data_IF_803099742874
#
_entry.id   IF_803099742874
#
_cell.length_a   1.000
_cell.length_b   1.000
_cell.length_c   1.000
_cell.angle_alpha   90.00
_cell.angle_beta   90.00
_cell.angle_gamma   90.00
#
_symmetry.space_group_name_H-M   'P 1'
#
loop_
_entity.id
_entity.type
_entity.pdbx_description
1 polymer ?
#
# COMPACT_ATOMS: atom_id res chain seq x y z
N UNK A 1 -0.93 8.10 17.51
CA UNK A 1 -2.01 7.98 15.90
C UNK A 1 -1.13 6.39 15.57
N UNK A 2 -2.25 5.51 15.51
CA UNK A 2 -2.00 3.96 15.15
C UNK A 2 -1.93 3.95 13.85
N UNK A 3 -1.27 2.95 13.29
CA UNK A 3 -1.24 2.51 12.33
C UNK A 3 -1.28 1.10 11.40
N UNK A 4 -1.96 0.74 10.34
CA UNK A 4 -1.74 -0.66 10.24
C UNK A 4 -1.23 -0.69 9.25
N UNK A 5 -0.50 -2.21 9.08
CA UNK A 5 0.23 -2.92 8.47
C UNK A 5 -0.46 -3.13 7.25
N UNK A 6 0.68 -3.45 5.88
CA UNK A 6 -0.11 -3.95 4.83
C UNK A 6 0.74 -5.27 4.48
N UNK A 7 0.42 -6.52 3.49
CA UNK A 7 1.12 -7.19 3.32
C UNK A 7 0.47 -7.06 2.01
N UNK A 8 1.86 -7.20 0.74
CA UNK A 8 1.71 -7.33 -0.81
C UNK A 8 2.66 -7.89 -1.12
N UNK A 9 2.20 -8.53 -2.13
CA UNK A 9 2.98 -9.76 -3.22
C UNK A 9 3.21 -8.75 -4.80
N UNK A 10 4.12 -8.67 -5.55
CA UNK A 10 3.59 -8.73 -6.66
C UNK A 10 4.22 -9.74 -7.44
N UNK A 11 2.95 -10.32 -8.65
CA UNK A 11 3.30 -11.16 -9.87
C UNK A 11 3.21 -10.81 -10.69
N UNK A 12 4.47 -11.57 -11.41
CA UNK A 12 4.88 -11.20 -12.93
C UNK A 12 4.68 -12.43 -13.42
N UNK A 13 3.53 -12.52 -14.57
CA UNK A 13 2.63 -13.47 -15.56
C UNK A 13 2.91 -13.65 -16.69
N UNK A 14 2.78 -14.12 -17.95
CA UNK A 14 2.62 -14.23 -19.53
C UNK A 14 1.64 -13.77 -19.66
N UNK A 15 0.49 -13.66 -19.03
CA UNK A 15 -0.78 -13.51 -19.58
C UNK A 15 -1.28 -12.56 -18.15
N UNK A 16 -2.37 -11.40 -18.69
CA UNK A 16 -3.23 -10.95 -17.64
C UNK A 16 -3.93 -11.60 -16.83
N UNK A 17 -4.67 -11.05 -15.67
CA UNK A 17 -5.43 -11.94 -14.97
C UNK A 17 -6.71 -11.71 -15.34
N UNK A 18 -6.83 -10.61 -15.71
CA UNK A 18 -8.24 -9.62 -15.91
C UNK A 18 -8.26 -8.70 -16.36
N UNK A 19 -9.21 -8.38 -17.12
CA UNK A 19 -9.18 -6.89 -18.11
C UNK A 19 -9.65 -5.49 -17.17
N UNK A 20 -9.55 -5.88 -15.46
CA UNK A 20 -10.25 -4.98 -14.29
C UNK A 20 -8.73 -4.07 -14.08
N UNK A 21 -8.36 -3.00 -13.75
CA UNK A 21 -6.97 -2.78 -13.05
C UNK A 21 -7.19 -2.52 -11.83
N UNK A 22 -8.22 -2.41 -11.22
CA UNK A 22 -8.71 -2.72 -9.42
C UNK A 22 -9.75 -3.91 -8.83
N UNK A 23 -9.59 -4.76 -8.31
CA UNK A 23 -10.74 -5.27 -7.86
C UNK A 23 -10.52 -5.52 -6.36
N UNK A 24 -11.85 -5.07 -5.78
CA UNK A 24 -12.14 -5.32 -3.95
C UNK A 24 -12.51 -6.68 -4.06
N UNK A 25 -11.96 -7.58 -3.24
CA UNK A 25 -12.28 -8.91 -3.32
C UNK A 25 -12.87 -8.91 -2.20
N UNK A 26 -14.23 -8.94 -2.46
CA UNK A 26 -15.51 -9.39 -1.12
C UNK A 26 -15.79 -10.37 -0.93
N UNK A 27 -14.94 -11.82 -1.62
CA UNK A 27 -15.01 -13.06 -1.35
C UNK A 27 -14.59 -13.56 -0.17
N UNK A 28 -14.36 -14.30 0.14
CA UNK A 28 -13.57 -15.37 1.27
C UNK A 28 -12.15 -15.83 0.31
N UNK A 29 -10.89 -14.93 0.28
CA UNK A 29 -10.03 -14.64 0.07
C UNK A 29 -8.54 -14.46 0.78
N UNK A 30 -7.81 -14.89 0.84
CA UNK A 30 -6.65 -14.47 2.13
C UNK A 30 -5.83 -12.70 2.07
N UNK A 31 -6.38 -12.01 0.35
CA UNK A 31 -5.99 -10.54 -0.10
C UNK A 31 -7.50 -10.03 0.13
N UNK A 32 -7.53 -8.62 0.29
CA UNK A 32 -8.54 -7.68 -0.17
C UNK A 32 -9.01 -7.25 -1.39
N UNK A 33 -7.56 -6.71 -1.80
CA UNK A 33 -7.87 -6.31 -3.38
C UNK A 33 -6.79 -7.27 -4.68
N UNK A 34 -6.74 -7.39 -5.77
CA UNK A 34 -5.86 -7.33 -6.71
C UNK A 34 -5.94 -6.10 -7.55
N UNK A 35 -4.96 -5.64 -8.16
CA UNK A 35 -4.71 -4.75 -8.58
C UNK A 35 -3.71 -5.02 -10.49
N UNK A 36 -4.18 -5.39 -11.56
CA UNK A 36 -3.48 -5.76 -12.62
C UNK A 36 -3.11 -3.96 -13.06
N UNK A 37 -2.17 -4.05 -12.75
CA UNK A 37 -1.18 -3.05 -13.15
C UNK A 37 -1.01 -2.97 -14.44
N UNK A 38 -0.78 -3.96 -15.90
CA UNK A 38 -0.84 -3.90 -16.32
C UNK A 38 -1.86 -3.58 -17.71
N UNK A 39 -3.08 -3.27 -17.20
CA UNK A 39 -4.43 -2.72 -17.24
C UNK A 39 -3.86 -0.78 -17.71
N UNK A 40 -3.27 -0.53 -16.73
CA UNK A 40 -2.70 0.97 -16.85
C UNK A 40 -1.23 1.28 -17.25
N UNK A 41 -0.52 0.34 -17.00
CA UNK A 41 0.56 0.92 -17.22
C UNK A 41 1.30 -0.32 -19.08
N UNK A 42 1.25 -0.08 -19.63
CA UNK A 42 1.31 -1.20 -20.99
C UNK A 42 2.83 -2.14 -20.22
N UNK A 43 2.65 -3.54 -20.64
CA UNK A 43 3.68 -4.48 -20.31
C UNK A 43 4.78 -4.27 -21.31
N UNK A 44 4.72 -3.60 -21.94
CA UNK A 44 6.58 -3.37 -22.63
C UNK A 44 7.35 -2.80 -21.94
N UNK A 45 6.25 -1.95 -20.78
CA UNK A 45 7.30 -1.48 -19.77
C UNK A 45 8.15 -2.18 -18.93
N UNK A 46 7.54 -4.16 -18.87
CA UNK A 46 7.64 -4.88 -17.73
C UNK A 46 8.22 -6.22 -18.74
N UNK A 47 9.30 -5.37 -20.10
CA UNK A 47 9.77 -6.73 -20.60
C UNK A 47 8.85 -7.56 -21.08
N UNK A 48 7.49 -7.11 -21.59
CA UNK A 48 6.18 -7.67 -22.13
C UNK A 48 5.30 -8.38 -21.15
N UNK A 49 6.03 -8.87 -19.47
CA UNK A 49 5.59 -9.13 -18.76
C UNK A 49 3.93 -8.69 -18.14
N UNK A 50 2.88 -9.50 -17.49
CA UNK A 50 2.16 -8.75 -16.87
C UNK A 50 2.18 -8.88 -15.03
N UNK A 51 1.67 -7.59 -14.86
CA UNK A 51 2.11 -7.37 -13.83
C UNK A 51 0.70 -7.38 -12.76
N UNK A 52 0.64 -8.00 -11.53
CA UNK A 52 -0.66 -8.37 -10.69
C UNK A 52 -0.14 -8.06 -9.02
N UNK A 53 -0.70 -6.64 -8.38
CA UNK A 53 -0.65 -6.54 -6.94
C UNK A 53 -1.81 -7.58 -6.18
N UNK A 54 -1.37 -8.49 -5.44
CA UNK A 54 -2.48 -8.95 -4.73
C UNK A 54 -1.91 -8.20 -3.34
N UNK A 55 -2.76 -7.50 -2.53
CA UNK A 55 -2.64 -6.98 -0.93
C UNK A 55 -3.67 -6.66 -0.45
N UNK A 56 -3.09 -7.04 1.10
CA UNK A 56 -4.24 -7.15 2.22
C UNK A 56 -3.62 -5.98 2.90
N UNK A 57 -4.52 -4.94 3.99
CA UNK A 57 -4.20 -4.14 5.32
C UNK A 57 -4.34 -5.44 6.54
N UNK A 58 -3.36 -5.37 7.40
CA UNK A 58 -3.14 -6.63 8.74
C UNK A 58 -3.54 -5.19 9.97
N UNK A 59 -4.23 -5.37 10.62
CA UNK A 59 -4.70 -4.80 12.22
C UNK A 59 -3.80 -5.28 12.92
N UNK A 60 -2.82 -6.27 13.42
CA UNK A 60 -2.15 -6.15 14.29
C UNK A 60 -1.12 -7.04 13.59
N UNK A 61 -0.01 -7.08 14.04
CA UNK A 61 1.45 -7.60 13.62
C UNK A 61 1.21 -9.27 14.36
N UNK A 62 0.43 -9.22 14.99
CA UNK A 62 0.12 -11.01 15.44
C UNK A 62 -0.95 -11.43 14.47
N UNK A 63 -1.21 -10.78 13.49
CA UNK A 63 -2.15 -11.49 12.31
C UNK A 63 -1.79 -12.96 12.00
N UNK A 64 -2.19 -13.73 11.68
CA UNK A 64 -1.39 -15.03 11.19
C UNK A 64 -0.83 -15.02 9.57
N UNK A 65 -0.96 -14.20 8.89
CA UNK A 65 -0.55 -13.70 7.52
C UNK A 65 0.46 -12.35 7.71
N UNK A 66 1.06 -11.98 8.68
CA UNK A 66 1.69 -10.98 9.52
C UNK A 66 3.17 -12.31 9.27
N UNK A 67 2.79 -13.11 10.27
CA UNK A 67 3.49 -14.30 11.28
C UNK A 67 4.09 -15.28 10.32
N UNK A 68 3.54 -15.53 8.95
CA UNK A 68 4.25 -16.52 7.72
C UNK A 68 5.52 -15.56 7.50
N UNK A 69 5.97 -17.19 6.70
CA UNK A 69 7.04 -16.40 5.79
C UNK A 69 6.85 -16.35 4.08
N UNK A 70 7.85 -15.52 3.56
CA UNK A 70 7.79 -15.10 2.01
C UNK A 70 6.92 -16.50 1.40
N UNK A 71 7.36 -17.61 1.60
CA UNK A 71 7.05 -18.56 1.05
C UNK A 71 5.88 -19.28 1.04
N UNK A 72 5.22 -18.83 2.14
CA UNK A 72 3.86 -19.36 2.65
C UNK A 72 3.17 -18.90 2.47
N UNK A 73 3.22 -17.33 2.21
CA UNK A 73 2.35 -15.90 2.08
C UNK A 73 2.15 -16.10 0.56
N UNK A 74 3.18 -16.44 -0.64
CA UNK A 74 3.11 -16.67 -1.80
C UNK A 74 2.02 -17.70 -2.31
N UNK A 75 2.40 -18.87 -1.73
CA UNK A 75 1.84 -20.32 -2.00
C UNK A 75 0.13 -20.20 -1.29
N UNK A 76 0.17 -19.37 -0.36
CA UNK A 76 -1.28 -18.93 -0.02
C UNK A 76 -2.21 -18.12 -1.02
N UNK A 77 -1.65 -16.86 -1.84
CA UNK A 77 -1.80 -16.15 -2.10
C UNK A 77 -2.33 -16.62 -3.90
N UNK A 78 -1.34 -17.70 -4.13
CA UNK A 78 -1.39 -18.12 -5.53
C UNK A 78 -2.25 -18.96 -5.44
N UNK A 79 -2.56 -20.16 -3.89
CA UNK A 79 -3.65 -20.56 -4.12
C UNK A 79 -5.44 -19.49 -3.85
N UNK A 80 -5.29 -18.86 -3.92
CA UNK A 80 -6.51 -17.91 -3.11
C UNK A 80 -6.67 -17.21 -4.56
N UNK A 81 -5.85 -16.93 -5.29
CA UNK A 81 -6.22 -16.70 -6.99
C UNK A 81 -6.85 -17.92 -8.23
N UNK A 82 -6.00 -18.82 -8.15
CA UNK A 82 -7.15 -20.16 -8.34
C UNK A 82 -8.15 -20.31 -8.04
N UNK A 83 -8.54 -19.84 -6.74
CA UNK A 83 -9.78 -20.22 -6.22
C UNK A 83 -11.15 -19.31 -6.92
N UNK A 84 -10.41 -17.62 -7.25
CA UNK A 84 -10.89 -16.68 -7.85
C UNK A 84 -11.06 -16.61 -9.33
N UNK A 85 -10.19 -17.43 -10.11
CA UNK A 85 -9.79 -16.84 -11.41
C UNK A 85 -9.80 -18.69 -11.91
N UNK A 86 -10.53 -19.60 -12.56
CA UNK A 86 -10.21 -20.90 -12.60
C UNK A 86 -9.99 -21.33 -14.04
N UNK A 87 -9.16 -19.60 -15.08
CA UNK A 87 -8.59 -20.01 -15.78
C UNK A 87 -7.05 -19.56 -15.58
N UNK A 88 -7.18 -19.46 -14.54
CA UNK A 88 -5.57 -18.82 -13.70
C UNK A 88 -4.71 -20.31 -14.08
N UNK A 89 -3.34 -20.45 -14.50
CA UNK A 89 -2.70 -21.22 -13.98
C UNK A 89 -1.15 -20.63 -13.38
N UNK A 90 -1.03 -21.45 -12.56
CA UNK A 90 0.51 -21.14 -11.68
C UNK A 90 1.39 -21.63 -13.00
N UNK A 91 1.73 -21.98 -13.88
CA UNK A 91 2.53 -22.33 -14.96
C UNK A 91 2.83 -21.06 -15.65
N UNK A 92 2.04 -20.21 -15.45
CA UNK A 92 2.08 -19.00 -16.15
C UNK A 92 2.48 -17.63 -15.38
N UNK A 93 3.03 -17.89 -13.91
CA UNK A 93 3.69 -17.10 -13.28
C UNK A 93 5.34 -17.61 -13.47
N UNK A 94 5.91 -15.98 -13.61
CA UNK A 94 7.36 -16.02 -13.96
C UNK A 94 7.75 -15.68 -12.91
N UNK A 95 7.17 -15.14 -11.64
CA UNK A 95 7.68 -14.36 -10.38
C UNK A 95 6.94 -13.84 -9.65
N UNK A 96 7.08 -14.23 -8.50
CA UNK A 96 6.72 -13.35 -7.30
C UNK A 96 7.64 -12.69 -6.04
N UNK A 97 6.86 -12.09 -5.59
CA UNK A 97 8.08 -11.61 -4.31
C UNK A 97 7.01 -10.62 -3.37
N UNK A 98 6.74 -11.33 -2.14
CA UNK A 98 6.24 -10.79 -0.87
C UNK A 98 7.06 -9.11 -0.29
N UNK A 99 6.27 -8.33 0.12
CA UNK A 99 6.77 -7.33 1.08
C UNK A 99 5.62 -7.02 2.01
N UNK A 100 6.34 -6.42 3.11
CA UNK A 100 5.36 -6.06 4.20
C UNK A 100 5.96 -4.86 4.89
N UNK A 101 4.72 -3.89 4.89
CA UNK A 101 5.13 -2.38 5.91
C UNK A 101 4.26 -2.46 6.84
N UNK A 102 5.21 -2.83 8.13
CA UNK A 102 3.90 -2.72 9.46
C UNK A 102 3.73 -1.20 9.63
N UNK A 103 3.77 0.10 9.17
CA UNK A 103 3.20 1.22 8.93
C UNK A 103 3.03 1.69 7.56
N UNK A 104 2.03 1.04 7.26
CA UNK A 104 1.52 1.20 5.46
C UNK A 104 0.19 2.81 5.86
N UNK A 105 -0.55 2.80 6.87
CA UNK A 105 -1.28 3.61 6.85
C UNK A 105 -1.64 4.09 8.19
N UNK A 106 -2.36 5.57 8.42
CA UNK A 106 -2.71 5.74 9.86
C UNK A 106 -4.20 5.39 9.73
N UNK A 107 -4.55 4.96 10.99
CA UNK A 107 -5.54 4.38 11.43
C UNK A 107 -6.67 5.74 11.40
N UNK A 108 -7.75 6.37 10.78
CA UNK A 108 -8.66 7.26 10.77
C UNK A 108 -10.12 7.10 12.40
N UNK A 109 -8.84 7.34 13.16
CA UNK A 109 -9.98 7.19 14.76
C UNK A 109 -10.97 8.32 14.33
N UNK A 110 -11.87 8.40 15.55
CA UNK A 110 -12.59 9.69 15.84
C UNK A 110 -11.67 10.79 16.67
N UNK A 111 -12.24 11.91 15.71
CA UNK A 111 -11.29 12.97 16.14
C UNK A 111 -9.58 13.11 15.89
N UNK A 112 -9.27 12.19 14.75
CA UNK A 112 -8.29 11.83 13.92
C UNK A 112 -7.80 13.64 13.76
N UNK A 113 -8.47 14.39 13.34
CA UNK A 113 -8.16 16.01 13.02
C UNK A 113 -7.39 16.54 13.88
N UNK A 114 -7.84 16.39 15.21
CA UNK A 114 -7.11 16.65 16.72
C UNK A 114 -5.56 15.65 16.86
N UNK A 115 -5.22 14.76 16.45
CA UNK A 115 -4.15 14.19 16.34
C UNK A 115 -3.18 14.33 15.60
N UNK A 116 -3.30 14.55 14.25
CA UNK A 116 -2.76 14.93 13.45
C UNK A 116 -1.40 15.70 13.69
N UNK A 117 -0.14 15.18 12.92
CA UNK A 117 1.19 15.65 13.15
C UNK A 117 1.14 17.08 12.74
N UNK A 118 1.72 18.25 13.62
CA UNK A 118 1.67 19.48 12.83
C UNK A 118 3.15 19.34 12.15
N UNK A 119 3.16 20.33 10.94
CA UNK A 119 4.04 20.28 10.20
C UNK A 119 5.52 21.03 11.05
N UNK A 120 5.36 22.00 11.64
CA UNK A 120 6.61 22.14 12.68
C UNK A 120 6.18 21.83 14.02
N UNK A 121 7.24 21.11 13.95
CA UNK A 121 7.34 19.99 15.15
C UNK A 121 8.85 20.95 16.29
N UNK A 122 9.07 22.40 16.32
CA UNK A 122 9.66 22.96 17.44
C UNK A 122 9.88 22.67 18.63
N UNK A 123 8.22 22.98 18.84
CA UNK A 123 8.04 22.82 20.45
C UNK A 123 7.67 21.30 21.23
N UNK A 124 7.19 20.38 20.25
CA UNK A 124 7.29 18.86 20.57
C UNK A 124 8.83 18.26 20.67
N UNK A 125 9.81 18.35 19.65
CA UNK A 125 10.90 17.81 19.25
C UNK A 125 12.31 18.71 19.60
N UNK A 126 12.49 20.01 18.47
CA UNK A 126 13.17 20.46 18.58
C UNK A 126 13.51 22.08 17.32
N UNK A 127 13.51 23.02 17.44
CA UNK A 127 13.58 23.79 16.72
C UNK A 127 14.19 23.02 15.08
N UNK A 128 13.77 24.01 14.08
CA UNK A 128 14.41 23.59 12.63
C UNK A 128 14.08 21.76 11.86
N UNK A 129 13.08 21.82 13.13
CA UNK A 129 12.51 20.10 13.08
C UNK A 129 11.18 20.52 12.14
N UNK A 130 10.69 19.95 11.18
CA UNK A 130 9.48 19.61 10.55
C UNK A 130 9.32 18.47 9.84
N UNK A 131 7.99 18.19 9.79
CA UNK A 131 7.01 17.09 9.15
C UNK A 131 6.25 17.12 7.72
N UNK A 132 6.66 16.61 6.95
CA UNK A 132 5.66 16.24 5.84
C UNK A 132 5.53 15.28 5.82
N UNK A 133 4.25 14.03 6.16
CA UNK A 133 4.54 12.90 6.39
C UNK A 133 3.18 12.34 6.11
N UNK A 134 3.05 11.26 6.61
CA UNK A 134 1.58 10.63 6.10
C UNK A 134 0.22 11.06 7.64
N UNK A 135 1.07 10.85 8.34
CA UNK A 135 0.57 11.54 9.58
C UNK A 135 -0.32 13.40 9.49
N UNK A 136 0.55 13.66 8.54
CA UNK A 136 0.33 15.08 8.44
C UNK A 136 -1.22 15.85 7.74
N UNK A 137 -1.77 16.75 8.21
CA UNK A 137 -3.57 17.56 7.80
C UNK A 137 -3.46 17.05 6.40
N UNK A 138 -2.89 17.26 5.68
CA UNK A 138 -2.83 17.36 4.47
C UNK A 138 -3.03 16.15 3.44
N UNK A 139 -2.96 14.66 4.22
CA UNK A 139 -3.05 13.75 3.93
C UNK A 139 -4.38 13.19 4.37
N UNK A 140 -5.30 13.77 5.44
CA UNK A 140 -6.66 13.44 5.44
C UNK A 140 -7.38 14.09 4.08
N UNK A 141 -9.00 13.39 4.00
CA UNK A 141 -9.00 12.11 4.50
C UNK A 141 -8.67 10.77 3.61
N UNK A 142 -7.63 11.49 2.62
CA UNK A 142 -7.59 10.49 1.02
C UNK A 142 -5.54 10.30 1.29
N UNK A 143 -5.36 9.65 1.60
CA UNK A 143 -4.09 9.62 1.33
C UNK A 143 -3.44 9.21 0.08
N UNK A 144 -3.03 10.66 -0.35
CA UNK A 144 -2.48 10.60 -1.87
C UNK A 144 -1.34 11.23 -2.26
N UNK A 145 -0.82 11.19 -3.25
CA UNK A 145 0.27 11.76 -3.85
C UNK A 145 -0.15 13.39 -4.06
N UNK A 146 -1.19 13.92 -3.82
CA UNK A 146 -1.73 15.21 -3.71
C UNK A 146 -1.16 15.57 -2.42
N UNK A 147 -1.85 14.70 -1.64
CA UNK A 147 -1.51 15.12 -0.08
C UNK A 147 0.00 15.10 0.18
N UNK A 148 0.69 14.48 -0.21
CA UNK A 148 2.07 14.38 0.02
C UNK A 148 3.02 15.54 -0.86
N UNK A 149 2.75 15.87 -1.85
CA UNK A 149 3.16 18.07 -2.45
C UNK A 149 2.75 18.90 -1.38
N UNK A 150 1.54 19.06 -1.27
CA UNK A 150 0.67 19.99 -0.22
C UNK A 150 1.57 19.77 0.79
N UNK A 151 1.50 18.96 1.53
CA UNK A 151 2.30 18.68 3.04
C UNK A 151 3.61 19.07 2.97
N UNK A 152 4.58 18.60 2.15
CA UNK A 152 5.76 19.34 1.37
C UNK A 152 6.04 20.90 0.81
N UNK A 153 4.73 21.24 0.28
CA UNK A 153 4.73 23.09 0.14
C UNK A 153 4.82 23.47 1.37
N UNK A 154 3.76 23.10 2.36
CA UNK A 154 3.50 23.91 3.53
C UNK A 154 4.45 24.03 4.41
N UNK A 155 5.40 23.07 4.38
CA UNK A 155 6.60 22.46 5.17
C UNK A 155 7.52 23.71 4.72
N UNK A 156 7.80 23.61 3.48
CA UNK A 156 8.49 24.43 2.70
C UNK A 156 8.66 26.25 2.95
N UNK A 157 6.90 26.58 2.88
CA UNK A 157 6.40 27.77 2.84
C UNK A 157 6.87 28.27 4.69
N UNK A 158 6.96 27.58 5.64
CA UNK A 158 6.79 27.61 6.57
C UNK A 158 8.40 27.61 7.56
N UNK A 159 9.39 27.10 6.99
CA UNK A 159 10.67 27.10 6.36
C UNK A 159 11.31 28.16 6.76
N UNK A 160 10.64 29.06 4.77
CA UNK A 160 11.01 29.95 4.83
C UNK A 160 10.42 31.44 5.61
N UNK A 161 9.12 31.62 6.14
CA UNK A 161 8.68 32.73 7.11
C UNK A 161 9.98 32.25 8.03
N UNK A 162 10.16 31.53 8.54
CA UNK A 162 11.09 31.49 10.22
C UNK A 162 12.61 31.95 9.60
N UNK A 163 13.16 32.19 8.32
CA UNK A 163 14.40 32.80 8.33
C UNK A 163 14.37 34.44 8.44
#
# INVERSE_FOLDING_TARGET
IDFQGAVCAVVTMDEPLTDTYWLNVAHDAPFGALIEHTNYVPPQRYGGEHLVYAVTYVQDLDDELWQMDDDEVEETWLAGIEGLFPDFERASVNWIQTSRNPKTAPIYERGYLDMVVPYDLREPVADGVYYAGMASRAQYPERSLNGAIVAGETCAELINETE
#
